data_IF_252562518136
#
_entry.id   IF_252562518136
#
_cell.length_a   1.000
_cell.length_b   1.000
_cell.length_c   1.000
_cell.angle_alpha   90.00
_cell.angle_beta   90.00
_cell.angle_gamma   90.00
#
_symmetry.space_group_name_H-M   'P 1'
#
loop_
_entity.id
_entity.type
_entity.pdbx_description
1 polymer ?
#
# COMPACT_ATOMS: atom_id res chain seq x y z
N UNK A 1 -75.91 -34.68 -6.06
CA UNK A 1 -75.72 -33.20 -5.56
C UNK A 1 -73.90 -33.27 -5.17
N UNK A 2 -73.36 -33.29 -5.73
CA UNK A 2 -71.84 -33.32 -6.07
C UNK A 2 -71.02 -32.87 -7.49
N UNK A 3 -71.41 -31.33 -7.55
CA UNK A 3 -70.83 -30.93 -9.30
C UNK A 3 -70.11 -29.71 -9.21
N UNK A 4 -70.27 -28.93 -7.86
CA UNK A 4 -70.02 -27.24 -8.00
C UNK A 4 -68.62 -27.24 -6.91
N UNK A 5 -68.02 -28.07 -6.46
CA UNK A 5 -67.08 -27.30 -5.81
C UNK A 5 -65.07 -27.32 -6.53
N UNK A 6 -65.45 -28.14 -7.28
CA UNK A 6 -63.89 -28.48 -8.03
C UNK A 6 -63.38 -27.37 -8.90
N UNK A 7 -64.29 -26.54 -9.50
CA UNK A 7 -64.55 -25.35 -10.42
C UNK A 7 -64.14 -24.17 -9.58
N UNK A 8 -64.38 -24.24 -8.71
CA UNK A 8 -63.86 -23.01 -7.49
C UNK A 8 -62.21 -22.46 -7.02
N UNK A 9 -61.85 -24.49 -6.97
CA UNK A 9 -60.34 -24.61 -6.27
C UNK A 9 -59.71 -24.21 -7.72
N UNK A 10 -59.80 -24.51 -8.94
CA UNK A 10 -59.11 -24.70 -10.32
C UNK A 10 -58.91 -23.01 -10.56
N UNK A 11 -60.04 -21.96 -10.09
CA UNK A 11 -59.96 -20.63 -10.49
C UNK A 11 -59.05 -19.92 -9.10
N UNK A 12 -58.46 -20.29 -8.56
CA UNK A 12 -58.15 -19.85 -7.09
C UNK A 12 -56.42 -20.02 -7.06
N UNK A 13 -56.06 -21.19 -7.84
CA UNK A 13 -55.33 -22.08 -8.51
C UNK A 13 -54.31 -21.06 -9.34
N UNK A 14 -55.41 -20.29 -10.26
CA UNK A 14 -54.73 -19.55 -11.59
C UNK A 14 -54.18 -18.20 -10.97
N UNK A 15 -55.01 -17.78 -9.89
CA UNK A 15 -54.55 -16.35 -9.42
C UNK A 15 -53.44 -16.12 -9.04
N UNK A 16 -53.07 -17.26 -8.03
CA UNK A 16 -51.91 -17.39 -7.11
C UNK A 16 -50.51 -17.80 -8.26
N UNK A 17 -50.89 -18.39 -9.17
CA UNK A 17 -50.17 -18.79 -10.13
C UNK A 17 -49.11 -17.50 -10.53
N UNK A 18 -50.24 -16.51 -10.68
CA UNK A 18 -50.15 -15.33 -11.85
C UNK A 18 -49.51 -14.08 -10.72
N UNK A 19 -49.51 -14.55 -9.45
CA UNK A 19 -48.71 -13.16 -8.72
C UNK A 19 -47.14 -13.74 -7.99
N UNK A 20 -46.98 -14.81 -8.51
CA UNK A 20 -45.08 -15.00 -8.02
C UNK A 20 -44.78 -14.98 -9.30
N UNK A 21 -44.67 -14.03 -10.48
CA UNK A 21 -43.99 -13.56 -11.78
C UNK A 21 -43.33 -12.47 -11.19
N UNK A 22 -43.16 -11.79 -11.04
CA UNK A 22 -42.95 -10.39 -10.98
C UNK A 22 -42.49 -9.76 -9.19
N UNK A 23 -41.13 -10.77 -9.33
CA UNK A 23 -39.70 -10.23 -8.07
C UNK A 23 -38.61 -10.98 -8.62
N UNK A 24 -37.89 -10.91 -10.10
CA UNK A 24 -36.89 -11.43 -10.36
C UNK A 24 -36.80 -9.85 -11.20
N UNK A 25 -36.37 -8.35 -10.37
CA UNK A 25 -36.07 -7.15 -10.85
C UNK A 25 -34.16 -7.90 -10.42
N UNK A 26 -33.60 -8.73 -11.11
CA UNK A 26 -31.90 -8.60 -11.01
C UNK A 26 -31.31 -7.59 -10.60
N UNK A 27 -31.31 -7.40 -9.35
CA UNK A 27 -30.23 -5.84 -8.72
C UNK A 27 -29.21 -6.35 -9.72
N UNK A 28 -29.01 -5.57 -10.93
CA UNK A 28 -27.86 -4.96 -11.30
C UNK A 28 -27.20 -4.71 -10.23
N UNK A 29 -25.98 -5.45 -9.89
CA UNK A 29 -24.78 -5.18 -8.37
C UNK A 29 -24.23 -4.18 -9.50
N UNK A 30 -24.18 -2.36 -9.16
CA UNK A 30 -23.36 -1.62 -9.75
C UNK A 30 -22.32 -2.33 -9.40
N UNK A 31 -21.34 -2.93 -10.31
CA UNK A 31 -19.68 -3.19 -9.86
C UNK A 31 -19.26 -1.90 -9.30
N UNK A 32 -19.42 -0.98 -8.30
CA UNK A 32 -18.47 -0.45 -7.61
C UNK A 32 -17.42 -0.55 -7.42
N UNK A 33 -16.67 -0.06 -8.65
CA UNK A 33 -15.84 0.02 -8.69
C UNK A 33 -14.84 0.59 -6.96
N UNK A 34 -15.09 -0.23 -6.40
CA UNK A 34 -13.84 0.61 -5.09
C UNK A 34 -12.65 0.25 -5.35
N UNK A 35 -12.29 1.39 -5.54
CA UNK A 35 -10.94 1.48 -5.60
C UNK A 35 -10.35 1.40 -4.19
N UNK A 36 -9.65 0.37 -3.67
CA UNK A 36 -8.84 -0.16 -2.88
C UNK A 36 -8.66 1.32 -2.02
N UNK A 37 -9.53 1.15 -0.80
CA UNK A 37 -9.38 2.71 0.18
C UNK A 37 -8.24 1.92 1.15
N UNK A 38 -6.80 2.08 0.84
CA UNK A 38 -5.59 2.44 1.47
C UNK A 38 -5.51 3.47 2.45
N UNK A 39 -5.10 3.04 3.75
CA UNK A 39 -4.61 3.35 5.11
C UNK A 39 -3.57 4.62 4.13
N UNK A 40 -4.13 5.85 4.75
CA UNK A 40 -2.52 6.65 4.25
C UNK A 40 -1.17 6.24 5.35
N UNK A 41 -0.21 6.37 4.88
CA UNK A 41 0.74 6.50 5.87
C UNK A 41 0.98 7.44 6.74
N UNK A 42 0.52 8.73 6.71
CA UNK A 42 0.50 9.32 7.82
C UNK A 42 -0.45 8.96 9.25
N UNK A 43 -1.47 7.87 8.47
CA UNK A 43 -2.01 7.26 10.00
C UNK A 43 -1.43 6.76 11.01
N UNK A 44 -0.11 5.85 10.30
CA UNK A 44 0.94 5.21 11.14
C UNK A 44 1.72 6.36 12.15
N UNK A 45 2.03 6.15 13.35
CA UNK A 45 2.82 7.05 14.11
C UNK A 45 4.00 7.15 13.92
N UNK A 46 4.95 5.60 13.73
CA UNK A 46 6.04 5.86 13.33
C UNK A 46 6.26 6.21 12.09
N UNK A 47 5.18 6.40 11.44
CA UNK A 47 5.84 7.27 10.22
C UNK A 47 5.88 8.49 10.60
N UNK A 48 5.11 9.24 10.74
CA UNK A 48 5.01 10.57 11.19
C UNK A 48 6.33 10.36 12.16
N UNK A 49 6.60 10.00 12.90
CA UNK A 49 7.71 10.50 14.16
C UNK A 49 9.07 10.67 13.24
N UNK A 50 9.18 9.66 12.28
CA UNK A 50 10.58 9.45 11.86
C UNK A 50 10.20 9.88 10.06
N UNK A 51 9.44 10.79 9.59
CA UNK A 51 9.81 11.40 8.32
C UNK A 51 10.61 12.40 8.46
N UNK A 52 11.33 12.59 7.52
CA UNK A 52 12.17 13.18 6.91
C UNK A 52 12.09 14.19 6.12
N UNK A 53 12.83 15.45 5.07
CA UNK A 53 13.16 15.86 4.08
C UNK A 53 14.19 15.69 3.33
N UNK A 54 14.08 15.47 1.85
CA UNK A 54 15.23 15.67 0.95
C UNK A 54 16.44 16.26 1.51
N UNK A 55 17.07 17.17 1.54
CA UNK A 55 18.07 17.69 2.35
C UNK A 55 18.38 16.64 3.37
N UNK A 56 17.81 16.28 4.21
CA UNK A 56 17.96 15.60 5.59
C UNK A 56 18.89 13.83 5.67
N UNK A 57 18.39 13.52 3.80
CA UNK A 57 19.08 12.15 3.72
C UNK A 57 19.99 11.59 4.46
N UNK A 58 20.83 12.68 4.67
CA UNK A 58 22.52 11.96 5.00
C UNK A 58 22.76 12.79 6.42
N UNK A 59 21.99 13.32 6.33
CA UNK A 59 21.83 14.24 8.07
C UNK A 59 21.44 13.46 9.32
N UNK A 60 21.60 12.06 9.41
CA UNK A 60 20.71 11.77 10.78
C UNK A 60 21.45 11.90 11.73
N UNK A 61 21.12 11.44 13.00
CA UNK A 61 21.86 10.76 14.23
C UNK A 61 22.19 9.52 14.38
N UNK A 62 21.69 8.84 13.73
CA UNK A 62 22.16 7.16 13.34
C UNK A 62 23.46 6.28 12.30
N UNK A 63 24.49 6.03 12.93
CA UNK A 63 25.13 5.59 12.11
C UNK A 63 24.73 4.78 10.72
N UNK A 64 24.10 3.91 11.33
CA UNK A 64 23.35 3.17 9.99
C UNK A 64 21.96 3.70 10.23
N UNK A 65 21.36 3.05 9.10
CA UNK A 65 19.70 3.71 8.63
C UNK A 65 19.40 3.23 6.85
N UNK A 66 17.73 3.23 7.31
CA UNK A 66 17.17 3.14 5.90
C UNK A 66 16.20 4.40 5.47
N UNK A 67 16.11 4.79 4.31
CA UNK A 67 14.76 5.73 3.69
C UNK A 67 13.71 4.95 3.12
N UNK A 68 12.45 5.09 3.61
CA UNK A 68 11.71 4.32 2.95
C UNK A 68 10.91 5.35 2.00
N UNK A 69 11.19 5.74 0.92
CA UNK A 69 10.62 6.80 0.09
C UNK A 69 9.42 5.90 -0.93
N UNK A 70 8.10 7.14 -0.80
CA UNK A 70 6.67 6.48 -0.83
C UNK A 70 5.58 7.81 -1.89
N UNK A 71 5.07 7.47 -1.88
CA UNK A 71 3.70 8.23 -2.36
C UNK A 71 2.50 7.85 -1.80
N UNK A 72 1.38 8.95 -1.58
CA UNK A 72 0.38 8.44 -1.31
C UNK A 72 -0.72 8.10 -2.42
N UNK A 73 -0.05 8.26 -3.35
CA UNK A 73 -0.68 7.96 -4.59
C UNK A 73 -0.56 6.76 -5.32
N UNK A 74 0.87 5.97 -4.82
CA UNK A 74 1.36 4.78 -5.15
C UNK A 74 1.07 3.69 -4.77
N UNK A 75 0.27 3.12 -5.98
CA UNK A 75 -0.21 1.45 -5.54
C UNK A 75 0.55 0.21 -4.88
N UNK A 76 1.91 -0.11 -5.32
CA UNK A 76 2.94 -0.63 -4.95
C UNK A 76 3.65 -0.10 -3.79
N UNK A 77 3.61 1.01 -3.02
CA UNK A 77 3.68 1.32 -1.71
C UNK A 77 2.57 1.15 -0.93
N UNK A 78 1.60 1.31 -1.46
CA UNK A 78 0.55 0.42 -0.38
C UNK A 78 0.61 -0.82 -0.34
N UNK A 79 0.70 -1.81 -0.96
CA UNK A 79 1.09 -3.08 -1.01
C UNK A 79 1.90 -3.28 -0.03
N UNK A 80 2.80 -2.49 -0.10
CA UNK A 80 3.84 -3.20 0.97
C UNK A 80 4.10 -2.24 2.66
N UNK A 81 2.88 -1.47 2.28
CA UNK A 81 2.93 -0.42 3.82
C UNK A 81 2.84 -1.16 5.07
N UNK A 82 2.13 -2.12 5.43
CA UNK A 82 1.83 -3.09 6.32
C UNK A 82 3.43 -3.75 6.94
N UNK A 83 4.53 -3.97 5.61
CA UNK A 83 5.78 -4.76 5.83
C UNK A 83 6.67 -3.90 6.14
N UNK A 84 6.43 -3.01 5.82
CA UNK A 84 7.72 -1.44 5.97
C UNK A 84 6.97 -0.93 7.68
N UNK A 85 5.95 -0.73 7.63
CA UNK A 85 5.92 -0.29 8.86
C UNK A 85 5.99 -1.26 9.98
N UNK A 86 5.73 -2.41 9.92
CA UNK A 86 6.48 -3.65 11.03
C UNK A 86 7.55 -3.71 11.15
N UNK A 87 8.53 -3.29 9.83
CA UNK A 87 9.84 -3.47 9.91
C UNK A 87 10.10 -2.13 10.48
N UNK A 88 9.83 -1.25 10.85
CA UNK A 88 10.30 0.03 11.27
C UNK A 88 10.11 0.47 12.88
N UNK A 89 9.58 -0.59 13.38
CA UNK A 89 8.62 -0.84 14.89
C UNK A 89 9.39 -1.98 15.41
N UNK A 90 9.49 -3.06 14.59
CA UNK A 90 10.42 -4.33 15.09
C UNK A 90 11.47 -4.27 15.14
N UNK A 91 12.24 -3.87 14.37
CA UNK A 91 13.90 -4.56 13.59
C UNK A 91 14.89 -3.23 14.10
N UNK A 92 15.65 -3.56 14.48
CA UNK A 92 16.80 -2.45 15.46
C UNK A 92 17.29 -1.36 14.44
N UNK A 93 16.87 -1.45 12.88
CA UNK A 93 18.33 -0.74 11.97
C UNK A 93 16.73 0.67 11.78
N UNK A 94 17.16 1.39 11.98
CA UNK A 94 16.24 2.89 12.12
C UNK A 94 15.77 2.87 10.74
N UNK A 95 14.71 3.23 10.64
CA UNK A 95 13.81 3.51 9.38
C UNK A 95 13.26 5.24 9.40
N UNK A 96 13.74 5.76 8.18
CA UNK A 96 13.07 6.80 7.99
C UNK A 96 12.00 6.99 6.96
N UNK A 97 11.45 7.98 6.96
CA UNK A 97 10.09 7.91 5.86
C UNK A 97 10.15 9.27 4.77
N UNK A 98 10.10 9.21 3.60
CA UNK A 98 10.04 10.26 2.71
C UNK A 98 8.84 9.93 2.12
N UNK A 99 7.72 11.23 2.33
CA UNK A 99 7.03 11.56 0.82
C UNK A 99 7.62 12.05 -0.53
N UNK A 100 7.59 11.30 -1.49
CA UNK A 100 8.04 12.09 -2.49
C UNK A 100 7.01 12.99 -3.15
N UNK A 101 5.64 13.13 -2.58
CA UNK A 101 4.65 14.19 -3.23
C UNK A 101 5.14 14.77 -2.36
N UNK A 102 5.53 15.22 -1.81
CA UNK A 102 5.56 16.21 -0.60
C UNK A 102 7.29 17.23 -1.04
N UNK A 103 8.00 16.41 -1.21
CA UNK A 103 9.94 16.35 -1.70
C UNK A 103 10.16 17.02 -2.82
N UNK A 104 11.04 17.11 -3.01
CA UNK A 104 11.50 17.72 -4.63
C UNK A 104 12.96 16.62 -4.81
N UNK A 105 12.29 15.68 -4.93
CA UNK A 105 13.15 14.16 -5.06
C UNK A 105 13.84 13.95 -6.35
N UNK A 106 14.86 13.89 -6.53
CA UNK A 106 15.09 13.80 -8.19
C UNK A 106 15.26 12.23 -8.21
N UNK A 107 14.54 12.28 -9.38
CA UNK A 107 14.27 10.48 -9.90
C UNK A 107 15.10 10.30 -11.05
N UNK A 108 15.99 9.19 -10.91
CA UNK A 108 17.11 9.12 -12.71
C UNK A 108 17.01 7.05 -12.10
N UNK A 109 17.02 6.59 -12.85
CA UNK A 109 17.43 5.80 -13.41
C UNK A 109 18.48 4.77 -13.21
N UNK A 110 19.84 5.66 -12.67
CA UNK A 110 20.84 5.02 -12.18
C UNK A 110 20.79 4.97 -10.54
N UNK A 111 20.75 3.45 -10.60
CA UNK A 111 21.32 3.25 -8.53
C UNK A 111 22.73 3.58 -8.39
N UNK A 112 22.51 5.15 -8.15
CA UNK A 112 23.59 5.54 -7.40
C UNK A 112 24.28 5.40 -6.07
N UNK A 113 25.22 4.68 -5.53
CA UNK A 113 25.86 3.85 -4.69
C UNK A 113 26.98 4.48 -4.26
N UNK A 114 27.81 4.86 -2.75
CA UNK A 114 28.83 5.90 -2.40
C UNK A 114 28.81 7.86 -2.28
N UNK A 115 27.43 8.01 -2.41
CA UNK A 115 26.92 9.16 -2.53
C UNK A 115 27.35 9.69 -1.28
N UNK A 116 27.79 10.88 -1.33
CA UNK A 116 28.03 11.63 0.36
C UNK A 116 27.41 12.98 0.25
N UNK A 117 26.75 13.45 -0.67
CA UNK A 117 26.30 14.61 -0.59
C UNK A 117 24.86 14.51 -2.02
N UNK A 118 23.98 14.86 -0.83
CA UNK A 118 22.48 14.24 -1.15
C UNK A 118 21.87 15.27 -2.47
N UNK A 119 22.78 16.33 -2.55
CA UNK A 119 22.12 16.94 -4.33
C UNK A 119 22.68 16.42 -5.48
N UNK A 120 23.80 15.01 -5.55
CA UNK A 120 24.28 14.30 -5.98
C UNK A 120 23.10 12.83 -5.96
N UNK A 121 22.64 12.43 -5.07
CA UNK A 121 21.21 11.73 -4.87
C UNK A 121 20.19 11.50 -5.67
N UNK A 122 19.76 10.49 -6.08
CA UNK A 122 18.41 10.52 -6.98
C UNK A 122 17.91 9.35 -6.27
N UNK A 123 16.86 8.24 -6.69
CA UNK A 123 16.32 7.64 -6.89
C UNK A 123 15.42 6.84 -7.82
N UNK A 124 14.77 5.49 -8.30
CA UNK A 124 14.07 5.56 -9.60
C UNK A 124 12.65 5.20 -9.18
N UNK A 125 12.69 5.72 -8.66
CA UNK A 125 10.86 6.35 -8.32
C UNK A 125 10.28 5.47 -7.12
N UNK A 126 9.52 4.93 -7.11
CA UNK A 126 8.33 4.91 -5.81
C UNK A 126 8.09 3.00 -5.96
N UNK A 127 8.11 2.26 -4.97
CA UNK A 127 8.92 2.29 -3.29
C UNK A 127 10.23 1.89 -3.81
N UNK A 128 11.27 2.90 -2.88
CA UNK A 128 12.47 2.74 -2.95
C UNK A 128 12.69 2.62 -1.72
N UNK A 129 14.06 2.16 -1.42
CA UNK A 129 14.88 2.16 -0.11
C UNK A 129 16.22 2.69 -0.11
N UNK A 130 16.73 3.74 0.35
CA UNK A 130 18.23 4.19 -0.04
C UNK A 130 18.80 3.39 2.07
N UNK A 131 19.92 2.43 1.76
CA UNK A 131 20.75 2.37 2.72
C UNK A 131 21.84 3.91 2.96
N UNK A 132 22.04 3.89 4.15
CA UNK A 132 23.36 4.90 4.55
C UNK A 132 23.99 4.29 5.61
N UNK A 133 24.86 4.50 5.67
CA UNK A 133 25.95 3.96 6.74
C UNK A 133 26.89 5.38 6.84
N UNK A 134 27.23 5.48 7.50
CA UNK A 134 28.20 6.77 8.05
C UNK A 134 27.92 7.94 6.99
N UNK A 135 26.97 8.34 6.66
CA UNK A 135 26.50 9.56 6.01
C UNK A 135 26.73 9.08 4.50
N UNK A 136 26.84 8.20 4.02
CA UNK A 136 27.12 8.12 2.64
C UNK A 136 26.54 6.82 2.01
N UNK A 137 25.33 6.52 0.86
CA UNK A 137 24.72 5.97 0.08
C UNK A 137 25.49 4.64 -0.11
N UNK A 138 25.02 3.57 0.47
CA UNK A 138 25.34 2.17 0.67
C UNK A 138 24.78 1.08 -0.41
N UNK A 139 23.15 1.52 -0.27
CA UNK A 139 22.60 0.79 -1.53
C UNK A 139 21.31 1.85 -1.89
N UNK A 140 20.67 1.36 -2.91
CA UNK A 140 19.64 1.95 -3.98
C UNK A 140 18.84 1.01 -4.33
N UNK A 141 17.55 0.46 -3.73
CA UNK A 141 16.68 -0.39 -3.69
C UNK A 141 15.62 0.21 -4.52
N UNK A 142 14.91 -0.21 -5.79
CA UNK A 142 13.80 0.43 -6.08
C UNK A 142 12.85 -0.74 -6.55
N UNK A 143 11.82 -1.02 -6.40
CA UNK A 143 10.31 -1.74 -6.51
C UNK A 143 10.15 -2.70 -5.63
N UNK A 144 8.64 -3.25 -5.53
CA UNK A 144 8.12 -3.76 -4.50
C UNK A 144 9.08 -4.77 -4.42
N UNK A 145 9.25 -5.76 -4.77
CA UNK A 145 9.49 -7.49 -5.01
C UNK A 145 11.29 -6.86 -4.39
N UNK A 146 12.40 -6.29 -5.40
CA UNK A 146 13.22 -5.78 -4.18
C UNK A 146 13.56 -5.20 -2.72
N UNK A 147 12.92 -4.23 -2.74
CA UNK A 147 12.42 -3.25 -1.33
C UNK A 147 11.49 -4.69 -0.38
N UNK A 148 10.81 -5.15 -0.32
CA UNK A 148 10.82 -5.96 0.50
C UNK A 148 11.62 -7.45 0.54
N UNK A 149 12.65 -7.71 -0.58
CA UNK A 149 13.42 -8.86 -0.13
C UNK A 149 14.50 -8.51 0.54
N UNK A 150 15.05 -6.95 0.16
CA UNK A 150 15.94 -6.36 1.20
C UNK A 150 15.53 -5.88 2.78
N UNK A 151 14.33 -5.68 2.86
CA UNK A 151 13.39 -6.12 4.15
C UNK A 151 13.94 -6.84 5.28
N UNK A 152 13.60 -8.02 4.14
CA UNK A 152 13.77 -9.41 4.79
C UNK A 152 15.03 -9.96 5.56
N UNK A 153 15.92 -9.84 4.12
CA UNK A 153 17.73 -9.44 4.34
C UNK A 153 18.02 -8.94 5.41
N UNK A 154 17.27 -8.17 6.21
CA UNK A 154 17.71 -7.47 7.12
C UNK A 154 17.29 -7.95 8.61
N UNK A 155 16.39 -8.41 8.65
CA UNK A 155 15.34 -9.50 9.86
C UNK A 155 16.60 -10.30 10.08
N UNK A 156 16.91 -10.67 9.14
CA UNK A 156 17.44 -12.23 8.99
C UNK A 156 18.82 -12.03 9.77
N UNK A 157 19.58 -10.78 9.16
CA UNK A 157 20.64 -10.15 10.05
C UNK A 157 20.93 -9.95 11.05
N UNK A 158 19.75 -9.18 12.27
CA UNK A 158 19.45 -8.71 12.99
C UNK A 158 19.99 -10.18 14.12
N UNK A 159 19.08 -11.03 13.59
CA UNK A 159 18.18 -12.77 14.85
C UNK A 159 19.71 -13.26 14.68
#
# INVERSE_FOLDING_TARGET
MHKNTYTSVMKIFRFIASLLSITLITSCSSNENSTPSYKSFNEYQVVVDNSIKWPEILNQEEKSYIIFFYSETCAYCHEMQEEVVDFAITCPLKTYFLNVGENAVPIDSDKKIGITNYEEASINGTPSILEVENATITANISGIDDCLTYLNEQRLKQN
#
